data_IF_785782893907
#
_entry.id   IF_785782893907
#
_cell.length_a   1.000
_cell.length_b   1.000
_cell.length_c   1.000
_cell.angle_alpha   90.00
_cell.angle_beta   90.00
_cell.angle_gamma   90.00
#
_symmetry.space_group_name_H-M   'P 1'
#
loop_
_entity.id
_entity.type
_entity.pdbx_description
1 polymer ?
#
# COMPACT_ATOMS: atom_id res chain seq x y z
N UNK A 1 -14.95 -6.47 -64.52
CA UNK A 1 -13.72 -6.56 -64.48
C UNK A 1 -13.14 -5.84 -63.21
N UNK A 2 -12.29 -6.45 -62.28
CA UNK A 2 -12.03 -5.63 -61.00
C UNK A 2 -10.69 -5.22 -62.17
N UNK A 3 -10.17 -4.06 -61.69
CA UNK A 3 -8.74 -2.95 -62.15
C UNK A 3 -8.26 -3.78 -60.45
N UNK A 4 -7.18 -4.42 -60.90
CA UNK A 4 -6.06 -4.33 -59.96
C UNK A 4 -5.34 -3.07 -59.88
N UNK A 5 -5.24 -2.16 -58.81
CA UNK A 5 -4.78 -1.08 -58.23
C UNK A 5 -3.63 -1.64 -58.04
N UNK A 6 -1.96 -1.90 -58.01
CA UNK A 6 -1.08 -2.34 -57.60
C UNK A 6 -0.23 -0.76 -56.45
N UNK A 7 -0.08 -1.21 -55.26
CA UNK A 7 0.73 0.00 -54.51
C UNK A 7 2.07 0.21 -55.86
N UNK A 8 2.49 1.13 -55.70
CA UNK A 8 4.12 1.86 -56.34
C UNK A 8 5.14 1.16 -55.56
N UNK A 9 6.53 0.87 -55.91
CA UNK A 9 7.33 0.39 -55.08
C UNK A 9 7.85 1.63 -55.02
N UNK A 10 7.48 2.91 -55.43
CA UNK A 10 7.94 4.30 -54.76
C UNK A 10 7.17 4.41 -53.36
N UNK A 11 6.17 4.64 -53.29
CA UNK A 11 5.11 4.65 -52.17
C UNK A 11 5.85 3.68 -50.88
N UNK A 12 6.13 2.57 -51.43
CA UNK A 12 6.66 1.88 -50.35
C UNK A 12 7.88 2.32 -49.91
N UNK A 13 9.13 2.46 -50.91
CA UNK A 13 10.17 3.31 -50.10
C UNK A 13 10.19 4.70 -49.62
N UNK A 14 9.03 5.87 -49.80
CA UNK A 14 8.96 6.53 -48.99
C UNK A 14 8.26 6.48 -47.96
N UNK A 15 7.63 5.67 -47.51
CA UNK A 15 6.52 5.26 -46.38
C UNK A 15 7.62 4.82 -45.12
N UNK A 16 8.62 3.83 -45.71
CA UNK A 16 9.54 3.13 -44.89
C UNK A 16 10.53 4.01 -44.54
N UNK A 17 10.80 4.91 -45.58
CA UNK A 17 12.36 6.31 -44.76
C UNK A 17 11.33 6.99 -44.10
N UNK A 18 9.75 7.54 -44.06
CA UNK A 18 9.44 8.67 -43.17
C UNK A 18 9.52 7.41 -41.47
N UNK A 19 8.71 6.32 -41.92
CA UNK A 19 8.60 5.55 -40.64
C UNK A 19 10.07 5.10 -40.16
N UNK A 20 11.13 5.11 -40.91
CA UNK A 20 12.83 4.94 -40.36
C UNK A 20 12.97 6.04 -39.55
N UNK A 21 12.77 7.60 -39.95
CA UNK A 21 13.19 8.49 -39.28
C UNK A 21 12.10 8.37 -37.95
N UNK A 22 10.75 8.54 -37.89
CA UNK A 22 10.15 8.17 -37.06
C UNK A 22 10.71 7.45 -35.92
N UNK A 23 10.94 6.52 -36.18
CA UNK A 23 11.58 5.12 -35.51
C UNK A 23 12.87 5.12 -34.86
N UNK A 24 13.84 6.30 -35.34
CA UNK A 24 15.01 6.66 -34.69
C UNK A 24 14.98 7.44 -33.97
N UNK A 25 13.98 8.64 -33.18
CA UNK A 25 13.57 9.21 -32.86
C UNK A 25 12.92 9.03 -31.62
N UNK A 26 11.93 8.01 -32.04
CA UNK A 26 10.71 7.80 -30.69
C UNK A 26 11.05 7.07 -29.71
N UNK A 27 11.91 5.55 -30.47
CA UNK A 27 12.40 4.09 -29.84
C UNK A 27 13.33 4.94 -28.54
N UNK A 28 14.04 5.63 -28.57
CA UNK A 28 15.27 5.72 -27.15
C UNK A 28 14.44 7.02 -26.13
N UNK A 29 13.57 7.18 -26.32
CA UNK A 29 12.10 7.85 -25.67
C UNK A 29 11.51 6.93 -24.67
N UNK A 30 11.05 5.90 -25.78
CA UNK A 30 10.04 4.61 -25.30
C UNK A 30 10.42 4.36 -24.27
N UNK A 31 11.63 3.74 -24.36
CA UNK A 31 12.83 2.51 -23.42
C UNK A 31 12.68 3.43 -22.02
N UNK A 32 13.25 4.90 -21.75
CA UNK A 32 13.39 5.57 -20.87
C UNK A 32 11.74 5.62 -20.05
N UNK A 33 10.80 5.99 -20.67
CA UNK A 33 9.44 5.83 -20.23
C UNK A 33 9.15 4.50 -19.39
N UNK A 34 9.93 3.51 -20.40
CA UNK A 34 9.27 2.12 -19.69
C UNK A 34 10.04 2.00 -18.41
N UNK A 35 11.32 2.35 -18.63
CA UNK A 35 12.10 2.13 -17.38
C UNK A 35 11.69 3.07 -16.26
N UNK A 36 10.93 4.32 -16.39
CA UNK A 36 10.90 5.37 -15.61
C UNK A 36 9.15 4.21 -15.04
N UNK A 37 8.53 3.95 -15.66
CA UNK A 37 7.03 2.89 -15.38
C UNK A 37 7.57 1.76 -14.72
N UNK A 38 8.78 1.08 -14.71
CA UNK A 38 9.01 -0.12 -13.69
C UNK A 38 9.44 0.28 -12.16
N UNK A 39 10.13 1.36 -12.37
CA UNK A 39 10.55 2.53 -11.56
C UNK A 39 9.69 2.38 -10.47
N UNK A 40 8.53 3.24 -10.89
CA UNK A 40 7.19 3.73 -10.38
C UNK A 40 6.56 2.85 -9.12
N UNK A 41 7.03 1.40 -9.66
CA UNK A 41 6.72 0.78 -7.85
C UNK A 41 7.05 0.83 -6.92
N UNK A 42 8.29 1.60 -6.91
CA UNK A 42 9.38 1.48 -5.60
C UNK A 42 8.96 2.77 -4.90
N UNK A 43 8.69 3.68 -5.20
CA UNK A 43 7.86 5.15 -4.76
C UNK A 43 6.84 4.26 -3.81
N UNK A 44 5.66 3.98 -4.27
CA UNK A 44 4.78 3.29 -3.74
C UNK A 44 4.66 2.35 -2.97
N UNK A 45 5.96 1.51 -3.02
CA UNK A 45 6.10 0.36 -2.21
C UNK A 45 6.54 0.92 -0.74
N UNK A 46 7.96 1.85 -0.81
CA UNK A 46 8.33 2.82 -0.20
C UNK A 46 7.40 3.66 0.96
N UNK A 47 5.86 3.98 0.08
CA UNK A 47 5.71 5.09 1.25
C UNK A 47 4.74 4.50 2.07
N UNK A 48 3.88 3.46 1.80
CA UNK A 48 3.52 2.30 2.25
C UNK A 48 4.19 2.08 3.58
N UNK A 49 5.55 1.45 3.18
CA UNK A 49 6.72 1.19 4.88
C UNK A 49 6.90 1.98 5.30
N UNK A 50 6.89 3.54 4.98
CA UNK A 50 7.05 5.00 6.09
C UNK A 50 6.31 4.65 6.91
N UNK A 51 5.25 4.72 6.11
CA UNK A 51 3.38 5.37 7.04
C UNK A 51 3.37 4.15 8.11
N UNK A 52 4.12 2.89 7.77
CA UNK A 52 3.49 1.58 8.49
C UNK A 52 4.41 1.57 9.38
N UNK A 53 5.90 2.36 9.13
CA UNK A 53 6.93 2.27 10.38
C UNK A 53 6.59 3.40 11.40
N UNK A 54 6.15 4.58 10.48
CA UNK A 54 5.83 5.83 11.85
C UNK A 54 4.82 5.16 12.65
N UNK A 55 3.49 4.48 12.01
CA UNK A 55 2.62 4.40 13.21
C UNK A 55 3.43 3.95 14.19
N UNK A 56 4.01 2.39 13.71
CA UNK A 56 4.56 1.77 14.46
C UNK A 56 5.77 2.78 15.98
N UNK A 57 6.21 3.18 15.38
CA UNK A 57 7.12 4.56 16.27
C UNK A 57 6.57 4.79 17.21
N UNK A 58 5.41 5.60 16.64
CA UNK A 58 4.57 6.08 17.78
C UNK A 58 3.92 4.89 19.05
N UNK A 59 3.37 4.07 18.40
CA UNK A 59 2.77 2.62 19.01
C UNK A 59 3.94 2.19 20.00
N UNK A 60 4.16 1.56 19.80
CA UNK A 60 5.54 0.69 20.03
C UNK A 60 6.52 0.80 20.53
N UNK A 61 7.39 2.56 20.09
CA UNK A 61 8.64 3.19 20.89
C UNK A 61 9.74 2.32 20.02
N UNK A 62 9.46 1.86 19.16
CA UNK A 62 10.42 1.07 18.38
C UNK A 62 10.64 0.76 16.87
N UNK A 63 11.33 0.39 15.97
CA UNK A 63 11.57 0.14 14.87
C UNK A 63 11.16 -1.22 14.81
N UNK A 64 10.29 -1.89 14.24
CA UNK A 64 9.58 -3.07 13.62
C UNK A 64 10.13 -3.66 12.33
N UNK A 65 10.46 -4.98 12.63
CA UNK A 65 10.72 -6.03 11.15
C UNK A 65 9.04 -5.72 10.38
N UNK A 66 9.21 -6.18 9.28
CA UNK A 66 7.87 -5.93 8.34
C UNK A 66 6.89 -6.93 9.14
N UNK A 67 7.38 -8.27 9.54
CA UNK A 67 6.03 -8.95 10.84
C UNK A 67 5.57 -7.95 11.64
N UNK A 68 6.46 -7.07 11.77
CA UNK A 68 5.58 -6.30 13.30
C UNK A 68 5.03 -5.25 12.76
N UNK A 69 5.59 -4.64 11.69
CA UNK A 69 4.23 -3.63 11.69
C UNK A 69 3.68 -3.36 10.28
N UNK A 70 3.29 -5.13 10.42
CA UNK A 70 2.32 -5.38 9.21
C UNK A 70 2.56 -5.10 8.02
N UNK A 71 3.37 -4.74 6.90
CA UNK A 71 4.13 -4.88 6.13
C UNK A 71 4.37 -5.74 4.94
N UNK A 72 3.47 -6.08 4.04
CA UNK A 72 3.42 -6.98 2.80
C UNK A 72 4.46 -6.25 1.46
N UNK A 73 5.22 -6.38 1.36
CA UNK A 73 6.20 -6.04 0.15
C UNK A 73 5.37 -6.64 -1.35
N UNK A 74 5.91 -6.04 -2.17
CA UNK A 74 4.59 -6.06 -3.78
C UNK A 74 5.59 -7.70 -4.03
N UNK A 75 4.21 -8.37 -4.57
CA UNK A 75 4.40 -9.54 -5.30
C UNK A 75 5.12 -10.52 -4.16
N UNK A 76 4.97 -10.57 -2.75
CA UNK A 76 5.39 -11.19 -2.01
C UNK A 76 7.10 -11.16 -1.40
N UNK A 77 7.36 -9.92 -1.34
CA UNK A 77 8.91 -9.88 -1.54
C UNK A 77 9.64 -9.92 -2.92
N UNK A 78 8.84 -9.73 -4.06
CA UNK A 78 9.62 -9.85 -5.22
C UNK A 78 8.25 -9.83 -6.39
N UNK A 79 8.62 -8.95 -7.72
CA UNK A 79 7.94 -8.97 -8.62
C UNK A 79 8.85 -9.10 -10.04
N UNK A 80 8.33 -8.57 -11.10
CA UNK A 80 9.02 -8.80 -12.18
C UNK A 80 10.21 -8.09 -12.41
N UNK A 81 10.27 -7.26 -11.88
CA UNK A 81 11.28 -5.74 -11.77
C UNK A 81 12.19 -5.64 -10.62
N UNK A 82 11.75 -6.00 -9.33
CA UNK A 82 12.43 -5.61 -8.22
C UNK A 82 12.30 -6.81 -7.11
N UNK A 83 13.23 -6.87 -6.65
CA UNK A 83 13.57 -7.83 -5.34
C UNK A 83 13.36 -6.91 -3.94
N UNK A 84 12.83 -6.98 -3.16
CA UNK A 84 12.50 -5.93 -1.76
C UNK A 84 13.59 -7.19 -0.68
N UNK A 85 13.98 -5.93 0.57
CA UNK A 85 14.74 -6.51 1.35
C UNK A 85 14.24 -5.78 2.62
N UNK A 86 14.13 -6.27 3.79
CA UNK A 86 13.70 -6.12 4.90
C UNK A 86 14.83 -6.00 5.58
N UNK A 87 15.38 -5.21 5.89
CA UNK A 87 16.73 -4.10 6.46
C UNK A 87 16.93 -4.67 8.33
N UNK A 88 15.68 -4.77 8.70
CA UNK A 88 15.32 -4.24 10.16
C UNK A 88 15.07 -5.85 10.45
N UNK A 89 16.30 -6.67 10.89
CA UNK A 89 15.79 -8.16 11.26
C UNK A 89 15.45 -8.44 12.93
N UNK A 90 15.25 -7.40 13.62
CA UNK A 90 14.94 -7.69 14.46
C UNK A 90 14.37 -6.45 15.09
N UNK A 91 12.99 -6.22 16.01
CA UNK A 91 12.38 -4.97 16.82
C UNK A 91 14.06 -4.21 17.48
N UNK A 92 13.72 -3.21 17.20
CA UNK A 92 14.95 -2.10 17.72
C UNK A 92 14.60 -1.04 18.62
N UNK A 93 15.02 -0.67 19.54
CA UNK A 93 14.91 -0.05 20.55
C UNK A 93 14.97 1.44 19.62
N UNK A 94 14.06 2.42 19.83
CA UNK A 94 14.94 4.13 19.68
C UNK A 94 15.75 5.02 20.51
N UNK A 95 17.01 4.59 20.19
CA UNK A 95 18.30 5.40 20.78
C UNK A 95 18.37 6.53 19.61
N UNK A 96 18.26 7.75 20.13
CA UNK A 96 18.39 8.99 19.92
C UNK A 96 19.90 9.16 19.70
N UNK A 97 20.45 8.31 19.91
CA UNK A 97 22.31 8.19 20.10
C UNK A 97 22.70 7.53 18.46
N UNK A 98 21.56 6.92 18.49
CA UNK A 98 22.06 5.57 17.61
C UNK A 98 22.34 5.69 15.70
N UNK A 99 23.01 5.35 15.37
CA UNK A 99 23.77 5.84 13.80
C UNK A 99 22.55 5.33 12.81
N UNK A 100 22.23 5.99 11.76
CA UNK A 100 21.18 5.84 10.94
C UNK A 100 21.43 4.71 10.14
N UNK A 101 20.69 4.08 9.89
CA UNK A 101 20.27 2.60 9.18
C UNK A 101 19.58 2.21 7.94
N UNK A 102 19.91 1.43 7.21
CA UNK A 102 18.91 0.93 6.20
C UNK A 102 17.65 0.75 6.61
N UNK A 103 16.17 0.45 6.99
CA UNK A 103 15.02 -0.20 6.91
C UNK A 103 14.91 -0.99 5.93
N UNK A 104 14.87 -0.43 4.62
CA UNK A 104 13.47 -1.04 3.75
C UNK A 104 14.85 -0.75 2.33
N UNK A 105 15.09 -2.15 1.44
CA UNK A 105 15.63 -1.75 0.34
C UNK A 105 14.30 -2.66 -0.95
N UNK A 106 14.78 -2.19 -2.55
CA UNK A 106 14.32 -2.56 -3.94
C UNK A 106 15.24 -2.49 -4.68
N UNK A 107 15.35 -3.79 -4.87
CA UNK A 107 16.67 -3.93 -5.34
C UNK A 107 16.45 -4.58 -7.24
N UNK A 108 16.60 -4.06 -8.23
CA UNK A 108 15.87 -4.19 -9.32
C UNK A 108 16.72 -5.03 -9.95
N UNK A 109 16.02 -6.61 -10.80
CA UNK A 109 16.53 -7.58 -11.11
C UNK A 109 17.11 -7.34 -12.57
N UNK A 110 17.05 -6.20 -13.59
CA UNK A 110 17.35 -6.20 -14.94
C UNK A 110 17.70 -5.00 -14.40
N UNK A 111 18.27 -4.52 -15.65
CA UNK A 111 18.28 -3.03 -16.12
C UNK A 111 17.50 -2.22 -16.66
N UNK A 112 17.74 -0.87 -16.08
CA UNK A 112 16.27 0.08 -16.34
C UNK A 112 16.85 1.24 -17.60
N UNK A 113 17.29 0.70 -18.41
CA UNK A 113 18.07 1.98 -19.16
C UNK A 113 19.25 1.75 -18.49
N UNK A 114 19.99 3.12 -18.34
CA UNK A 114 21.45 3.50 -17.88
C UNK A 114 21.27 2.73 -16.51
N UNK A 115 20.30 2.71 -15.90
CA UNK A 115 20.14 2.15 -14.25
C UNK A 115 20.58 0.73 -14.40
N UNK A 116 21.74 0.73 -14.40
CA UNK A 116 22.83 -1.14 -13.86
C UNK A 116 21.41 -2.38 -13.09
N UNK A 117 21.66 -3.38 -13.86
CA UNK A 117 20.81 -4.57 -12.99
C UNK A 117 21.47 -4.40 -11.52
N UNK A 118 20.83 -4.95 -10.29
CA UNK A 118 20.93 -4.60 -9.15
C UNK A 118 21.59 -3.54 -8.31
N UNK A 119 21.13 -2.54 -9.07
CA UNK A 119 21.02 -1.14 -8.43
C UNK A 119 20.08 -1.12 -7.72
N UNK A 120 19.59 -0.01 -6.02
CA UNK A 120 19.14 -0.56 -5.12
C UNK A 120 18.35 0.83 -4.55
N UNK A 121 17.38 0.88 -4.81
CA UNK A 121 16.66 1.82 -3.79
C UNK A 121 16.30 1.44 -2.03
N UNK A 122 16.76 2.66 -1.55
CA UNK A 122 16.77 2.19 0.08
C UNK A 122 16.18 3.66 0.87
N UNK A 123 15.36 3.47 1.54
CA UNK A 123 15.00 3.87 3.03
C UNK A 123 15.73 3.56 3.97
N UNK A 124 16.33 4.94 4.31
CA UNK A 124 17.60 5.46 5.68
C UNK A 124 16.58 5.67 7.01
N UNK A 125 16.55 5.19 8.14
CA UNK A 125 15.95 5.41 9.26
C UNK A 125 17.08 6.40 9.92
N UNK A 126 16.65 7.09 10.51
CA UNK A 126 17.40 8.34 11.48
C UNK A 126 16.56 8.79 12.25
N UNK A 127 17.29 7.68 13.70
CA UNK A 127 16.51 8.20 15.11
C UNK A 127 17.12 9.54 15.21
N UNK A 128 16.15 10.52 15.42
CA UNK A 128 16.20 11.84 15.99
C UNK A 128 16.14 12.36 17.60
N UNK A 129 15.33 11.33 18.04
CA UNK A 129 14.46 11.47 19.56
C UNK A 129 13.91 10.27 20.22
N UNK A 130 13.82 10.25 21.30
CA UNK A 130 13.07 8.64 21.86
C UNK A 130 11.48 8.22 20.99
N UNK A 131 11.05 8.80 20.03
CA UNK A 131 10.15 8.39 19.52
C UNK A 131 9.34 9.13 18.23
N UNK A 132 11.05 9.99 17.84
CA UNK A 132 10.64 10.38 16.43
C UNK A 132 12.15 9.84 15.49
N UNK A 133 11.44 9.41 13.79
CA UNK A 133 12.37 9.00 12.93
C UNK A 133 12.40 9.87 11.95
N UNK A 134 13.02 9.80 11.40
CA UNK A 134 13.38 10.52 10.74
C UNK A 134 13.43 9.47 9.11
N UNK A 135 12.73 9.46 8.26
CA UNK A 135 12.80 8.76 6.70
C UNK A 135 13.86 9.23 5.55
N UNK A 136 14.71 9.19 5.00
CA UNK A 136 14.93 10.03 4.14
C UNK A 136 15.27 8.63 2.71
N UNK A 137 15.00 9.13 1.78
CA UNK A 137 14.88 7.83 0.46
C UNK A 137 15.86 8.06 -0.50
N UNK A 138 16.80 7.18 -0.76
CA UNK A 138 17.88 7.35 -1.63
C UNK A 138 18.23 5.65 -2.31
N UNK A 139 19.00 6.39 -3.25
CA UNK A 139 19.39 5.54 -4.60
C UNK A 139 20.55 5.31 -4.69
N UNK A 140 21.01 4.25 -5.20
CA UNK A 140 22.76 4.13 -5.57
C UNK A 140 23.72 4.53 -6.27
N UNK A 141 22.72 5.00 -7.46
CA UNK A 141 23.45 5.27 -8.41
C UNK A 141 22.45 6.75 -9.22
N UNK A 142 23.16 7.82 -9.72
CA UNK A 142 22.60 9.17 -10.49
C UNK A 142 21.91 8.64 -11.66
N UNK A 143 22.13 7.54 -12.43
CA UNK A 143 21.62 7.16 -13.49
C UNK A 143 19.89 6.29 -12.78
N UNK A 144 19.74 5.84 -11.88
CA UNK A 144 18.39 5.23 -11.06
C UNK A 144 17.54 6.66 -10.35
N UNK A 145 18.27 7.77 -10.23
CA UNK A 145 17.73 8.84 -9.35
C UNK A 145 16.95 9.50 -10.87
N UNK A 146 17.44 9.20 -11.96
CA UNK A 146 16.54 9.99 -13.00
C UNK A 146 14.88 9.27 -13.38
N UNK A 147 14.79 7.93 -13.07
CA UNK A 147 13.94 7.36 -12.88
C UNK A 147 12.61 7.43 -11.70
N UNK A 148 13.09 7.55 -11.06
CA UNK A 148 12.25 8.20 -9.66
C UNK A 148 12.55 9.68 -8.69
N UNK A 149 11.33 10.39 -8.68
CA UNK A 149 11.21 11.44 -8.52
C UNK A 149 11.75 11.85 -6.92
N UNK A 150 12.39 12.78 -6.42
CA UNK A 150 12.81 12.89 -5.02
C UNK A 150 13.53 12.03 -4.18
N UNK A 151 14.71 11.35 -5.17
CA UNK A 151 15.55 10.38 -4.78
C UNK A 151 17.20 10.44 -4.82
N UNK A 152 17.44 10.66 -3.92
CA UNK A 152 18.32 11.62 -3.96
C UNK A 152 19.74 10.49 -4.45
N UNK A 153 21.21 10.64 -4.33
CA UNK A 153 22.25 9.21 -4.73
C UNK A 153 22.23 8.99 -3.29
N UNK A 154 22.69 7.89 -2.60
CA UNK A 154 23.13 8.02 -1.12
C UNK A 154 23.54 6.46 -1.52
N UNK A 155 24.54 6.04 0.16
CA UNK A 155 24.65 4.76 0.43
C UNK A 155 23.54 3.81 0.08
N UNK A 156 23.35 3.01 -0.56
CA UNK A 156 22.28 1.70 -0.44
C UNK A 156 23.03 0.47 -0.57
N UNK A 157 23.29 -0.28 1.26
CA UNK A 157 24.12 -1.70 0.86
C UNK A 157 22.78 -2.32 1.32
N UNK A 158 21.91 -3.05 0.53
CA UNK A 158 20.72 -3.87 0.49
C UNK A 158 21.75 -5.29 1.16
N UNK A 159 22.57 -5.42 0.81
CA UNK A 159 23.60 -7.02 1.16
C UNK A 159 22.93 -7.33 2.65
N UNK A 160 22.89 -6.68 3.37
CA UNK A 160 22.61 -6.62 4.97
C UNK A 160 20.92 -6.84 5.16
N UNK A 161 20.18 -6.84 4.07
CA UNK A 161 19.20 -6.80 4.07
C UNK A 161 18.43 -8.50 3.65
N UNK A 162 17.86 -8.69 4.84
CA UNK A 162 16.83 -10.15 4.72
C UNK A 162 15.83 -10.21 3.40
N UNK A 163 15.84 -10.91 2.73
CA UNK A 163 14.63 -11.26 1.23
C UNK A 163 13.24 -11.34 1.74
N UNK A 164 12.36 -10.54 1.70
CA UNK A 164 11.29 -10.24 1.67
C UNK A 164 10.18 -11.03 2.64
N UNK A 165 10.09 -11.48 3.50
CA UNK A 165 9.39 -12.80 4.04
C UNK A 165 8.15 -13.02 3.48
N UNK A 166 8.07 -14.25 2.91
CA UNK A 166 6.29 -14.51 2.81
C UNK A 166 5.57 -13.71 3.69
N UNK A 167 4.25 -12.84 3.59
CA UNK A 167 3.37 -12.84 4.42
C UNK A 167 2.71 -14.27 4.17
N UNK A 168 2.39 -15.53 4.91
CA UNK A 168 1.36 -15.94 4.47
C UNK A 168 0.20 -15.28 5.08
N UNK A 169 -0.50 -14.74 4.36
CA UNK A 169 -2.08 -14.22 4.41
C UNK A 169 -2.68 -15.80 4.87
N UNK A 170 -3.00 -15.85 6.15
CA UNK A 170 -4.53 -17.00 6.46
C UNK A 170 -5.27 -16.55 5.16
N UNK A 171 -5.83 -17.42 4.59
CA UNK A 171 -6.99 -17.10 3.58
C UNK A 171 -7.80 -17.06 4.43
N UNK A 172 -8.26 -15.81 4.55
CA UNK A 172 -9.59 -14.62 4.62
C UNK A 172 -10.72 -14.94 3.75
N UNK A 173 -11.77 -15.60 4.32
CA UNK A 173 -12.63 -15.79 3.00
C UNK A 173 -13.31 -14.93 1.98
N UNK A 174 -13.45 -14.95 0.81
CA UNK A 174 -14.20 -14.65 -0.18
C UNK A 174 -14.03 -12.94 0.11
N UNK A 175 -13.62 -12.23 -1.01
CA UNK A 175 -14.29 -10.97 -1.71
C UNK A 175 -13.78 -11.28 -3.05
N UNK A 176 -15.20 -10.84 -3.26
CA UNK A 176 -15.42 -11.04 -5.14
C UNK A 176 -14.72 -10.13 -6.19
N UNK A 177 -14.13 -10.76 -7.23
CA UNK A 177 -13.31 -9.84 -8.02
C UNK A 177 -14.24 -7.89 -8.64
N UNK A 178 -13.61 -7.48 -8.66
CA UNK A 178 -13.86 -6.19 -8.99
C UNK A 178 -14.37 -6.34 -10.84
N UNK A 179 -16.12 -6.03 -10.76
CA UNK A 179 -16.51 -6.17 -12.12
C UNK A 179 -15.88 -4.51 -12.52
N UNK A 180 -15.51 -4.66 -13.84
CA UNK A 180 -15.52 -3.85 -14.80
C UNK A 180 -16.82 -2.85 -14.96
N UNK A 181 -16.87 -2.02 -14.66
CA UNK A 181 -18.27 -0.92 -14.47
C UNK A 181 -17.75 -0.12 -16.05
N UNK A 182 -18.39 -0.84 -17.46
CA UNK A 182 -18.29 -0.03 -18.72
C UNK A 182 -19.17 1.65 -18.70
N UNK A 183 -18.51 2.14 -18.60
CA UNK A 183 -19.28 4.11 -18.56
C UNK A 183 -20.40 3.73 -19.37
N UNK A 184 -21.58 4.83 -19.28
CA UNK A 184 -22.15 4.95 -19.67
C UNK A 184 -22.12 6.24 -20.11
N UNK A 185 -22.70 6.70 -21.63
CA UNK A 185 -22.64 8.23 -22.83
C UNK A 185 -23.68 8.86 -22.04
N UNK A 186 -23.64 10.33 -22.11
CA UNK A 186 -24.14 11.57 -21.79
C UNK A 186 -25.51 11.29 -22.77
N UNK A 187 -26.65 11.46 -21.77
CA UNK A 187 -28.34 12.33 -22.27
C UNK A 187 -29.03 13.09 -21.34
N UNK A 188 -28.64 14.40 -21.43
CA UNK A 188 -29.58 15.78 -21.46
C UNK A 188 -31.17 15.52 -21.59
N UNK A 189 -31.98 17.05 -21.20
CA UNK A 189 -32.51 16.81 -20.16
C UNK A 189 -34.22 16.56 -20.38
N UNK A 190 -35.02 16.33 -19.04
CA UNK A 190 -36.45 16.23 -19.74
C UNK A 190 -37.00 16.36 -18.57
N UNK A 191 -37.67 17.03 -17.78
CA UNK A 191 -39.11 17.20 -17.33
C UNK A 191 -39.44 17.05 -15.84
N UNK A 192 -39.94 18.00 -14.95
CA UNK A 192 -40.50 17.97 -13.57
C UNK A 192 -42.06 17.38 -13.87
N UNK A 193 -42.33 16.80 -12.34
CA UNK A 193 -44.09 17.05 -12.33
C UNK A 193 -43.83 16.81 -10.53
N UNK A 194 -44.32 17.74 -9.67
CA UNK A 194 -45.44 17.71 -8.63
C UNK A 194 -45.20 16.65 -7.36
N UNK A 195 -44.29 16.74 -6.29
CA UNK A 195 -45.05 17.79 -5.17
C UNK A 195 -46.47 16.82 -4.49
N UNK A 196 -46.49 16.42 -3.04
CA UNK A 196 -47.03 16.03 -2.12
C UNK A 196 -46.42 15.93 -0.86
N UNK A 197 -46.35 17.77 -0.15
CA UNK A 197 -45.69 17.48 1.36
C UNK A 197 -46.45 17.11 2.29
N UNK A 198 -46.53 16.91 4.26
CA UNK A 198 -45.47 16.74 4.54
C UNK A 198 -46.41 15.63 5.83
N UNK A 199 -45.19 15.08 6.42
CA UNK A 199 -45.34 15.21 8.14
C UNK A 199 -43.55 14.98 8.47
N UNK A 200 -43.26 16.00 9.15
CA UNK A 200 -42.26 15.95 10.30
C UNK A 200 -41.50 15.09 11.34
N UNK A 201 -40.85 14.79 11.37
CA UNK A 201 -39.45 15.16 12.19
C UNK A 201 -38.31 14.60 11.86
N UNK A 202 -37.15 15.42 12.45
CA UNK A 202 -36.01 15.20 12.15
C UNK A 202 -35.65 15.23 13.70
N UNK A 203 -34.31 15.19 14.25
CA UNK A 203 -32.45 14.77 13.50
C UNK A 203 -31.91 13.44 13.87
N UNK A 204 -31.28 13.34 12.96
CA UNK A 204 -29.73 12.96 13.49
C UNK A 204 -29.14 12.02 14.42
N UNK A 205 -28.06 11.27 14.30
CA UNK A 205 -26.61 11.12 14.41
C UNK A 205 -26.57 9.77 15.30
N UNK A 206 -25.43 9.71 14.89
CA UNK A 206 -24.39 8.99 15.14
C UNK A 206 -24.01 7.06 15.36
N UNK A 207 -23.19 6.18 15.06
CA UNK A 207 -23.38 5.27 15.09
C UNK A 207 -21.92 5.04 16.24
N UNK A 208 -22.32 3.89 17.23
CA UNK A 208 -21.49 3.17 17.54
C UNK A 208 -20.63 1.56 16.93
N UNK A 209 -19.42 1.88 16.79
CA UNK A 209 -18.67 0.47 16.50
C UNK A 209 -18.99 -0.54 17.56
N UNK A 210 -19.15 -1.75 16.62
CA UNK A 210 -19.07 -3.13 17.48
C UNK A 210 -17.70 -3.52 17.47
N UNK A 211 -17.34 -4.02 18.89
CA UNK A 211 -16.76 -5.45 18.67
C UNK A 211 -18.02 -6.67 18.94
N UNK A 212 -17.87 -7.56 17.65
CA UNK A 212 -18.92 -8.51 17.93
C UNK A 212 -19.78 -9.58 19.28
N UNK A 213 -20.25 -9.18 20.01
CA UNK A 213 -21.25 -9.51 20.71
C UNK A 213 -22.57 -9.64 20.83
N UNK A 214 -23.02 -10.69 20.57
CA UNK A 214 -24.77 -10.35 21.00
C UNK A 214 -25.59 -10.15 22.29
N UNK A 215 -25.87 -8.91 22.63
CA UNK A 215 -26.83 -8.68 23.66
C UNK A 215 -27.88 -9.83 24.05
N UNK A 216 -28.52 -10.05 24.65
CA UNK A 216 -29.94 -11.27 24.91
C UNK A 216 -30.43 -10.07 25.97
N UNK A 217 -31.94 -10.03 25.45
CA UNK A 217 -32.58 -8.74 25.98
C UNK A 217 -33.11 -9.24 27.53
N UNK A 218 -32.41 -9.84 28.36
CA UNK A 218 -32.34 -10.33 29.40
C UNK A 218 -31.56 -9.51 30.46
N UNK A 219 -30.90 -8.52 29.95
CA UNK A 219 -29.99 -7.75 31.07
C UNK A 219 -28.53 -8.70 31.95
N UNK A 220 -28.13 -9.65 30.65
CA UNK A 220 -27.25 -10.30 31.12
C UNK A 220 -25.95 -10.65 30.32
N UNK A 221 -24.88 -10.22 30.05
CA UNK A 221 -23.89 -10.32 29.09
C UNK A 221 -23.04 -11.65 29.62
N UNK A 222 -22.96 -12.51 28.73
CA UNK A 222 -22.41 -13.58 28.79
C UNK A 222 -20.40 -13.59 27.78
N UNK A 223 -19.80 -13.53 28.68
CA UNK A 223 -18.69 -13.52 27.84
C UNK A 223 -18.41 -15.07 27.35
N UNK A 224 -18.06 -15.47 26.30
CA UNK A 224 -17.54 -16.44 25.61
C UNK A 224 -16.12 -16.54 26.10
N UNK A 225 -15.72 -17.41 26.69
CA UNK A 225 -14.30 -17.92 27.21
C UNK A 225 -13.66 -19.44 26.64
N UNK A 226 -12.84 -19.06 26.03
CA UNK A 226 -12.02 -20.52 25.54
C UNK A 226 -11.62 -21.15 26.81
N UNK A 227 -11.39 -22.32 26.84
CA UNK A 227 -11.51 -23.18 28.14
C UNK A 227 -9.91 -22.93 28.89
N UNK A 228 -9.92 -23.00 30.42
CA UNK A 228 -9.21 -23.68 30.88
C UNK A 228 -10.28 -24.32 32.37
N UNK A 229 -9.61 -25.19 33.03
CA UNK A 229 -10.79 -25.77 34.03
C UNK A 229 -11.14 -24.91 35.04
N UNK A 230 -12.16 -25.81 35.65
CA UNK A 230 -12.94 -25.46 37.24
C UNK A 230 -13.88 -24.41 37.27
N UNK A 231 -15.15 -24.83 37.41
CA UNK A 231 -16.13 -23.85 37.15
C UNK A 231 -16.65 -23.48 38.19
N UNK A 232 -16.88 -21.98 37.80
CA UNK A 232 -18.15 -20.91 38.42
C UNK A 232 -18.71 -19.83 37.61
N UNK A 233 -19.62 -20.49 36.37
CA UNK A 233 -20.22 -19.04 35.95
C UNK A 233 -20.55 -18.13 36.88
N UNK A 234 -19.86 -16.87 37.03
CA UNK A 234 -20.08 -15.85 37.48
C UNK A 234 -21.13 -14.76 36.83
N UNK A 235 -22.34 -15.06 36.93
CA UNK A 235 -23.47 -13.90 36.34
C UNK A 235 -23.31 -12.91 37.28
N UNK A 236 -22.82 -11.40 36.75
CA UNK A 236 -22.28 -10.61 37.18
C UNK A 236 -23.70 -9.24 37.51
N UNK A 237 -24.70 -9.23 38.08
CA UNK A 237 -25.30 -7.50 38.09
C UNK A 237 -24.72 -6.60 37.71
N UNK A 238 -25.60 -5.59 37.02
CA UNK A 238 -24.42 -4.02 36.54
C UNK A 238 -25.12 -3.48 37.40
N UNK A 239 -25.85 -3.82 38.54
CA UNK A 239 -26.33 -2.72 39.62
C UNK A 239 -25.07 -2.81 40.47
N UNK A 240 -24.34 -3.11 40.28
CA UNK A 240 -22.93 -2.93 41.68
C UNK A 240 -21.16 -3.05 41.20
N UNK A 241 -21.34 -2.77 39.96
CA UNK A 241 -20.34 -2.35 39.55
C UNK A 241 -19.56 -1.04 38.97
N UNK A 242 -18.35 -1.26 39.52
CA UNK A 242 -17.61 0.78 39.15
C UNK A 242 -17.27 1.10 38.24
N UNK A 243 -17.33 -0.16 37.18
CA UNK A 243 -16.61 -0.12 35.79
C UNK A 243 -17.64 0.79 34.66
N UNK A 244 -16.81 2.11 34.41
CA UNK A 244 -17.56 3.01 33.34
C UNK A 244 -18.47 2.31 32.18
N UNK A 245 -17.55 1.38 31.55
CA UNK A 245 -17.69 1.15 30.24
C UNK A 245 -19.06 -0.10 30.07
N UNK A 246 -19.84 -0.22 31.31
CA UNK A 246 -20.99 -1.45 30.77
C UNK A 246 -22.33 -1.09 30.49
N UNK A 247 -22.21 0.43 30.65
CA UNK A 247 -23.48 1.52 30.53
C UNK A 247 -24.36 1.91 28.93
N UNK A 248 -23.22 1.95 28.57
CA UNK A 248 -23.12 2.11 27.37
C UNK A 248 -24.61 1.70 25.82
N UNK A 249 -25.21 0.59 25.93
CA UNK A 249 -26.48 -0.05 25.36
C UNK A 249 -27.26 -0.35 25.97
N UNK A 250 -27.58 0.41 26.89
CA UNK A 250 -29.29 0.00 27.49
C UNK A 250 -30.41 1.55 27.29
N UNK A 251 -30.63 2.13 26.53
CA UNK A 251 -30.51 3.35 26.80
C UNK A 251 -31.98 3.94 26.87
N UNK A 252 -32.04 4.48 27.98
CA UNK A 252 -33.52 5.80 27.72
C UNK A 252 -32.46 7.19 27.99
#
# INVERSE_FOLDING_TARGET
MDKKNGFTLIEIMVVIVIMGVLAAVGVPKLFGMIAKAKAAEVPTAAGVYIRLQDAFVHNDHGIGTWKDIGYAAPGNGKTSNFEYGDCVVAKKEIDKDAESFLGWSATNLSSLNECSARSAWGIIIDPVAESTVNFTQVVSSQECASLTSNWPVGSVDASACSAGATQTAEPDPKVPEPQQTTEPEPKEPGQQTQQDEPKEEEPEGSTCLGTNTPCSNDNKCSLGGGATNQGKKKNMDCSKSQFSGCCACCGT
#
